data_IF_229337390961
#
_entry.id   IF_229337390961
#
_cell.length_a   1.000
_cell.length_b   1.000
_cell.length_c   1.000
_cell.angle_alpha   90.00
_cell.angle_beta   90.00
_cell.angle_gamma   90.00
#
_symmetry.space_group_name_H-M   'P 1'
#
loop_
_entity.id
_entity.type
_entity.pdbx_description
1 polymer ?
#
# COMPACT_ATOMS: atom_id res chain seq x y z
N UNK A 1 -18.71 -12.85 -10.82
CA UNK A 1 -19.75 -11.07 -11.28
C UNK A 1 -19.32 -10.25 -12.23
N UNK A 2 -20.35 -9.54 -12.85
CA UNK A 2 -20.07 -8.83 -13.91
C UNK A 2 -19.92 -7.26 -13.87
N UNK A 3 -19.06 -6.76 -14.57
CA UNK A 3 -19.48 -5.18 -15.06
C UNK A 3 -20.71 -4.35 -14.48
N UNK A 4 -21.76 -5.07 -14.73
CA UNK A 4 -23.46 -4.78 -14.28
C UNK A 4 -23.14 -4.79 -13.18
N UNK A 5 -23.07 -5.44 -12.49
CA UNK A 5 -23.31 -5.77 -11.15
C UNK A 5 -22.62 -5.29 -9.97
N UNK A 6 -21.15 -5.13 -10.51
CA UNK A 6 -20.13 -4.29 -9.53
C UNK A 6 -20.34 -2.68 -9.48
N UNK A 7 -21.39 -2.11 -10.86
CA UNK A 7 -21.73 -0.89 -11.04
C UNK A 7 -22.70 -0.40 -10.17
N UNK A 8 -23.83 -1.42 -9.98
CA UNK A 8 -24.85 -1.70 -9.53
C UNK A 8 -24.97 -1.56 -8.19
N UNK A 9 -24.22 -2.39 -7.38
CA UNK A 9 -23.80 -2.52 -5.95
C UNK A 9 -23.01 -0.77 -5.37
N UNK A 10 -21.70 -0.28 -6.32
CA UNK A 10 -21.16 0.86 -6.25
C UNK A 10 -22.16 1.84 -5.97
N UNK A 11 -23.10 1.68 -6.88
CA UNK A 11 -24.00 3.01 -6.83
C UNK A 11 -25.07 2.67 -5.86
N UNK A 12 -25.35 1.47 -5.58
CA UNK A 12 -26.21 1.22 -4.23
C UNK A 12 -25.50 1.59 -2.46
N UNK A 13 -24.60 2.00 -2.85
CA UNK A 13 -23.55 2.26 -1.85
C UNK A 13 -23.65 1.13 -0.89
N UNK A 14 -23.66 -0.51 -1.88
CA UNK A 14 -23.34 -1.63 -1.29
C UNK A 14 -22.04 -2.28 -1.24
N UNK A 15 -21.64 -3.10 -0.36
CA UNK A 15 -20.12 -3.95 -0.25
C UNK A 15 -19.95 -4.85 -1.74
N UNK A 16 -18.67 -4.80 -2.06
CA UNK A 16 -18.02 -5.31 -2.79
C UNK A 16 -18.46 -7.67 -2.44
N UNK A 17 -17.47 -7.25 -0.96
CA UNK A 17 -17.53 -8.62 -0.37
C UNK A 17 -19.06 -9.05 0.41
N UNK A 18 -19.62 -9.86 0.15
CA UNK A 18 -20.92 -10.25 1.00
C UNK A 18 -20.65 -10.48 2.70
N UNK A 19 -21.68 -9.56 3.39
CA UNK A 19 -21.79 -10.15 4.67
C UNK A 19 -21.80 -11.21 5.54
N UNK A 20 -20.87 -11.69 6.21
CA UNK A 20 -20.63 -12.89 7.17
C UNK A 20 -19.74 -13.14 8.08
N UNK A 21 -20.21 -13.54 9.50
CA UNK A 21 -19.16 -13.30 10.33
C UNK A 21 -17.85 -14.38 9.94
N UNK A 22 -18.19 -15.09 9.10
CA UNK A 22 -16.81 -15.42 8.67
C UNK A 22 -15.73 -14.77 8.18
N UNK A 23 -16.67 -13.88 7.20
CA UNK A 23 -15.51 -12.70 6.69
C UNK A 23 -15.26 -11.37 7.28
N UNK A 24 -16.31 -10.95 8.12
CA UNK A 24 -16.06 -10.26 9.28
C UNK A 24 -14.78 -10.50 9.62
N UNK A 25 -14.63 -11.72 10.97
CA UNK A 25 -13.58 -11.86 11.33
C UNK A 25 -12.26 -12.11 10.57
N UNK A 26 -12.47 -12.47 9.41
CA UNK A 26 -10.89 -12.54 8.00
C UNK A 26 -10.71 -11.40 8.35
N UNK A 27 -11.51 -10.42 7.83
CA UNK A 27 -11.28 -8.70 7.10
C UNK A 27 -10.71 -7.77 8.50
N UNK A 28 -11.25 -7.94 8.97
CA UNK A 28 -11.11 -6.89 10.31
C UNK A 28 -9.72 -7.71 11.24
N UNK A 29 -9.44 -8.96 11.42
CA UNK A 29 -8.53 -9.51 12.23
C UNK A 29 -6.83 -9.32 11.27
N UNK A 30 -7.24 -9.84 9.61
CA UNK A 30 -5.96 -9.46 9.01
C UNK A 30 -5.67 -8.11 8.73
N UNK A 31 -6.59 -7.04 8.76
CA UNK A 31 -6.18 -5.75 8.61
C UNK A 31 -5.64 -5.15 10.06
N UNK A 32 -6.01 -6.07 11.35
CA UNK A 32 -5.29 -5.32 13.06
C UNK A 32 -3.78 -6.42 12.50
N UNK A 33 -3.74 -7.33 11.84
CA UNK A 33 -2.46 -7.61 12.14
C UNK A 33 -1.47 -7.31 10.77
N UNK A 34 -2.08 -6.66 9.56
CA UNK A 34 -1.34 -5.89 8.82
C UNK A 34 -1.44 -4.49 9.39
N UNK A 35 -2.24 -3.87 10.31
CA UNK A 35 -1.99 -2.56 10.96
C UNK A 35 -0.37 -2.82 11.76
N UNK A 36 -0.26 -3.96 12.32
CA UNK A 36 0.73 -3.88 13.38
C UNK A 36 2.25 -4.53 12.53
N UNK A 37 1.92 -4.36 11.28
CA UNK A 37 3.09 -4.83 10.21
C UNK A 37 3.13 -3.35 9.90
N UNK A 38 2.66 -2.75 9.50
CA UNK A 38 2.63 -1.10 9.04
C UNK A 38 3.30 0.05 9.70
N UNK A 39 2.58 -0.30 11.22
CA UNK A 39 3.21 0.10 12.28
C UNK A 39 4.77 0.48 12.42
N UNK A 40 5.61 -1.00 12.35
CA UNK A 40 6.87 -1.56 11.96
C UNK A 40 7.25 -0.54 10.47
N UNK A 41 6.73 -0.58 9.42
CA UNK A 41 7.19 -0.32 8.05
C UNK A 41 7.10 1.28 8.22
N UNK A 42 6.28 1.78 8.72
CA UNK A 42 5.81 3.46 8.78
C UNK A 42 7.20 3.79 9.20
N UNK A 43 7.28 3.34 10.88
CA UNK A 43 8.61 3.48 11.97
C UNK A 43 9.62 3.60 10.96
N UNK A 44 9.93 2.26 10.35
CA UNK A 44 11.33 2.01 9.49
C UNK A 44 11.48 2.94 8.11
N UNK A 45 10.59 3.59 7.88
CA UNK A 45 10.63 4.03 6.31
C UNK A 45 10.84 5.47 6.72
N UNK A 46 10.10 6.48 7.48
CA UNK A 46 10.36 7.19 8.29
C UNK A 46 11.99 7.38 8.59
N UNK A 47 12.23 6.39 9.28
CA UNK A 47 13.49 6.51 9.57
C UNK A 47 15.09 6.50 9.09
N UNK A 48 14.98 5.36 7.81
CA UNK A 48 15.54 5.72 6.76
C UNK A 48 15.45 6.57 6.02
N UNK A 49 14.41 7.65 5.61
CA UNK A 49 14.66 8.81 4.99
C UNK A 49 15.24 9.69 5.78
N UNK A 50 14.80 9.95 6.99
CA UNK A 50 15.70 10.85 8.01
C UNK A 50 17.15 10.60 7.83
N UNK A 51 17.90 9.48 8.41
CA UNK A 51 18.82 9.29 8.79
C UNK A 51 19.95 8.23 7.64
N UNK A 52 19.52 7.71 6.80
CA UNK A 52 20.08 7.20 5.71
C UNK A 52 20.03 8.21 4.25
N UNK A 53 19.58 9.81 4.79
CA UNK A 53 19.43 10.21 3.75
C UNK A 53 20.44 10.35 3.26
N UNK A 54 20.64 10.38 1.71
CA UNK A 54 21.94 10.39 0.64
C UNK A 54 23.28 9.41 1.80
N UNK A 55 22.94 8.52 1.98
CA UNK A 55 23.85 7.88 3.16
C UNK A 55 25.01 6.81 1.68
N UNK A 56 25.64 6.69 1.43
CA UNK A 56 26.03 5.74 0.52
C UNK A 56 25.65 4.25 0.67
N UNK A 57 26.47 4.07 2.21
CA UNK A 57 26.44 2.72 2.50
C UNK A 57 25.67 2.73 3.92
N UNK A 58 23.93 2.25 3.29
CA UNK A 58 23.07 1.92 4.59
C UNK A 58 23.05 0.74 4.79
N UNK A 59 23.80 0.36 5.73
CA UNK A 59 24.44 -1.29 6.02
C UNK A 59 23.15 -1.47 7.40
N UNK A 60 22.94 -0.40 7.89
CA UNK A 60 21.95 -0.47 8.98
C UNK A 60 20.52 0.07 9.09
N UNK A 61 20.24 0.05 7.31
CA UNK A 61 19.14 0.96 7.34
C UNK A 61 17.69 0.31 8.03
N UNK A 62 17.97 -1.09 8.63
CA UNK A 62 16.58 -1.81 8.89
C UNK A 62 16.48 -1.78 10.52
N UNK A 63 17.51 -0.88 11.02
CA UNK A 63 17.97 -0.89 12.66
C UNK A 63 16.68 0.02 13.66
N UNK A 64 16.47 0.89 12.49
CA UNK A 64 16.08 2.53 13.27
C UNK A 64 16.86 3.26 14.01
N UNK A 65 18.02 2.87 13.68
CA UNK A 65 19.06 3.86 14.58
C UNK A 65 19.22 3.18 16.00
N UNK A 66 18.28 1.90 16.16
CA UNK A 66 18.63 1.22 17.45
C UNK A 66 19.72 -0.13 17.00
N UNK A 67 20.88 -0.17 17.02
CA UNK A 67 22.02 -0.86 16.64
C UNK A 67 22.83 -1.45 17.96
N UNK A 68 22.69 -3.45 18.11
CA UNK A 68 22.99 -3.81 18.91
C UNK A 68 23.29 -4.92 18.45
N UNK A 69 24.37 -5.79 19.23
CA UNK A 69 24.82 -7.34 19.17
C UNK A 69 23.26 -8.06 18.68
N UNK A 70 22.26 -8.35 19.89
CA UNK A 70 21.40 -8.79 19.82
C UNK A 70 20.70 -8.47 18.72
N UNK A 71 19.92 -7.71 18.58
CA UNK A 71 19.64 -7.13 16.97
C UNK A 71 20.27 -7.57 15.63
N UNK A 72 21.56 -7.39 16.04
CA UNK A 72 22.38 -8.20 14.38
C UNK A 72 22.42 -9.41 14.75
N UNK A 73 22.74 -10.12 15.70
CA UNK A 73 22.20 -11.50 15.73
C UNK A 73 21.04 -12.05 14.95
N UNK A 74 19.70 -11.23 15.51
CA UNK A 74 18.51 -11.14 15.17
C UNK A 74 18.43 -11.57 13.66
N UNK A 75 18.91 -10.28 13.21
CA UNK A 75 18.85 -9.66 11.77
C UNK A 75 19.24 -11.04 10.67
N UNK A 76 20.71 -10.98 11.07
CA UNK A 76 21.68 -12.62 10.61
C UNK A 76 20.90 -13.29 10.57
N UNK A 77 20.29 -14.37 11.18
CA UNK A 77 19.57 -15.27 11.67
C UNK A 77 18.11 -15.20 11.02
N UNK A 78 17.93 -13.34 10.46
CA UNK A 78 16.13 -13.64 9.66
C UNK A 78 15.20 -13.85 10.53
N UNK A 79 15.58 -13.36 11.53
CA UNK A 79 14.52 -13.24 12.90
C UNK A 79 14.09 -11.71 12.86
N UNK A 80 13.04 -11.64 11.88
CA UNK A 80 12.78 -10.26 11.59
C UNK A 80 11.89 -9.73 11.41
N UNK A 81 11.32 -8.66 10.95
CA UNK A 81 10.32 -7.65 9.87
C UNK A 81 10.89 -7.64 8.59
N UNK A 82 10.32 -8.39 7.66
CA UNK A 82 10.93 -8.28 6.52
C UNK A 82 10.87 -6.85 5.85
N UNK A 83 11.51 -5.47 5.72
CA UNK A 83 11.14 -4.42 5.60
C UNK A 83 11.64 -4.33 4.42
N UNK A 84 12.02 -5.10 3.61
CA UNK A 84 12.43 -5.35 1.66
C UNK A 84 10.90 -5.02 1.31
N UNK A 85 10.06 -5.20 1.65
CA UNK A 85 8.74 -5.46 1.25
C UNK A 85 8.11 -3.97 1.32
N UNK A 86 8.55 -3.19 2.41
CA UNK A 86 8.69 -2.23 2.28
C UNK A 86 9.27 -1.38 0.69
N UNK A 87 10.26 -1.63 1.25
CA UNK A 87 11.41 -0.67 -0.04
C UNK A 87 10.84 -1.15 -1.70
N UNK A 88 10.05 -2.52 -1.64
CA UNK A 88 9.74 -2.62 -2.71
C UNK A 88 8.05 -2.01 -3.21
N UNK A 89 7.13 -1.89 -2.17
CA UNK A 89 6.39 -0.69 -2.21
C UNK A 89 6.96 0.93 -2.49
N UNK A 90 7.84 1.07 -2.22
CA UNK A 90 8.51 2.43 -2.22
C UNK A 90 9.03 2.46 -3.60
N UNK A 91 9.55 1.53 -3.98
CA UNK A 91 10.08 1.41 -5.67
C UNK A 91 8.91 1.29 -6.73
N UNK A 92 7.78 1.20 -6.24
CA UNK A 92 6.83 0.45 -7.20
C UNK A 92 5.87 2.03 -7.52
N UNK A 93 5.68 2.77 -6.04
CA UNK A 93 5.25 4.50 -6.42
C UNK A 93 6.72 5.44 -6.75
N UNK A 94 7.50 4.81 -7.09
CA UNK A 94 8.74 5.75 -7.75
C UNK A 94 8.64 5.45 -8.80
N UNK A 95 8.73 4.24 -9.41
CA UNK A 95 8.51 3.63 -10.88
C UNK A 95 7.27 4.08 -11.53
N UNK A 96 6.05 4.40 -10.69
CA UNK A 96 4.46 4.21 -11.73
C UNK A 96 4.23 5.66 -11.43
N UNK A 97 4.95 6.78 -11.49
CA UNK A 97 4.94 7.92 -10.85
C UNK A 97 4.36 8.25 -9.29
N UNK A 98 5.04 9.32 -8.60
CA UNK A 98 3.53 9.74 -7.34
C UNK A 98 2.62 10.57 -7.60
N UNK A 99 2.19 11.22 -8.67
CA UNK A 99 0.93 12.10 -9.44
C UNK A 99 1.50 13.43 -9.02
N UNK A 100 0.78 13.72 -8.34
CA UNK A 100 1.03 15.86 -8.11
C UNK A 100 2.51 15.94 -7.08
N UNK A 101 3.20 14.87 -6.45
CA UNK A 101 4.79 14.73 -6.23
C UNK A 101 5.34 14.92 -7.14
N UNK A 102 5.01 14.30 -8.23
CA UNK A 102 5.90 14.61 -9.37
C UNK A 102 6.36 15.78 -10.48
N UNK A 103 5.00 16.96 -10.24
CA UNK A 103 5.03 17.77 -10.86
C UNK A 103 5.78 18.97 -10.47
N UNK A 104 5.96 18.62 -8.94
CA UNK A 104 6.87 19.38 -7.88
C UNK A 104 8.49 18.88 -7.86
N UNK A 105 8.47 17.89 -8.18
CA UNK A 105 9.82 17.24 -8.63
C UNK A 105 10.45 17.76 -9.52
N UNK A 106 9.79 17.75 -10.75
CA UNK A 106 9.70 18.47 -11.76
C UNK A 106 10.31 20.15 -12.09
N UNK A 107 9.90 20.79 -10.96
CA UNK A 107 10.24 22.15 -11.19
C UNK A 107 11.10 22.83 -10.98
N UNK A 108 11.66 23.86 -10.88
CA UNK A 108 12.92 24.69 -10.45
C UNK A 108 13.18 24.92 -8.84
N UNK A 109 12.17 25.11 -8.55
CA UNK A 109 11.87 24.73 -6.96
C UNK A 109 12.59 23.29 -6.04
N UNK A 110 12.08 22.40 -6.69
CA UNK A 110 12.93 21.32 -6.23
C UNK A 110 14.12 20.93 -6.99
N UNK A 111 14.79 21.49 -7.67
CA UNK A 111 16.24 21.79 -8.20
C UNK A 111 16.69 22.22 -7.75
N UNK A 112 16.30 23.75 -7.11
CA UNK A 112 17.11 24.35 -6.36
C UNK A 112 17.83 23.81 -4.64
N UNK A 113 16.86 23.18 -4.38
CA UNK A 113 16.53 22.51 -3.06
C UNK A 113 17.40 21.19 -3.31
N UNK A 114 17.38 20.55 -4.28
CA UNK A 114 18.53 19.67 -4.39
C UNK A 114 19.88 20.12 -4.56
N UNK A 115 20.44 20.82 -5.40
CA UNK A 115 21.62 21.54 -5.20
C UNK A 115 21.58 21.92 -3.81
N UNK A 116 20.75 23.05 -3.03
CA UNK A 116 21.67 23.39 -1.88
C UNK A 116 21.67 22.09 -1.22
N UNK A 117 20.81 21.42 -1.13
CA UNK A 117 21.10 19.79 -0.21
C UNK A 117 22.17 18.87 -0.27
N UNK A 118 22.77 18.84 -1.82
CA UNK A 118 24.19 18.37 -2.05
C UNK A 118 25.30 18.98 -1.77
N UNK A 119 25.32 20.16 -2.14
CA UNK A 119 26.29 21.12 -1.72
C UNK A 119 26.87 20.60 -0.40
N UNK A 120 25.79 20.82 1.08
CA UNK A 120 26.02 20.73 2.16
C UNK A 120 26.28 18.95 2.41
N UNK A 121 25.57 18.00 2.29
CA UNK A 121 25.79 17.34 1.94
C UNK A 121 27.67 16.73 1.47
N UNK A 122 27.82 17.38 0.91
CA UNK A 122 28.94 16.71 -0.22
C UNK A 122 29.94 17.33 0.99
N UNK A 123 29.72 18.22 1.54
CA UNK A 123 30.65 18.65 2.90
C UNK A 123 31.11 18.43 4.26
N UNK A 124 29.84 17.16 4.41
CA UNK A 124 29.41 16.24 5.54
C UNK A 124 30.14 14.44 5.03
N UNK A 125 30.32 13.99 3.51
CA UNK A 125 30.30 12.79 2.80
C UNK A 125 31.15 13.16 1.47
N UNK A 126 32.70 12.76 1.89
CA UNK A 126 33.40 13.18 0.52
C UNK A 126 33.29 12.07 -0.84
N UNK A 127 32.21 10.93 -0.84
CA UNK A 127 31.78 10.15 -1.63
C UNK A 127 30.66 11.08 -2.31
N UNK A 128 29.61 11.52 -1.40
CA UNK A 128 28.63 12.44 -2.22
C UNK A 128 29.11 13.61 -2.98
N UNK A 129 29.78 14.13 -2.52
CA UNK A 129 30.86 15.33 -3.01
C UNK A 129 31.44 14.48 -4.11
N UNK A 130 32.15 13.69 -4.49
CA UNK A 130 32.60 13.11 -5.45
C UNK A 130 31.08 12.62 -6.93
N UNK A 131 30.60 12.25 -5.93
CA UNK A 131 29.20 11.34 -7.33
C UNK A 131 28.63 12.76 -7.82
N UNK A 132 28.17 13.78 -7.15
CA UNK A 132 27.51 15.17 -7.70
C UNK A 132 28.44 15.60 -9.04
N UNK A 133 29.58 15.99 -9.40
CA UNK A 133 30.01 16.26 -10.01
C UNK A 133 30.12 15.46 -11.54
N UNK A 134 30.51 14.11 -11.20
CA UNK A 134 30.44 13.21 -12.33
C UNK A 134 28.82 12.00 -12.54
N UNK A 135 27.99 12.71 -11.82
CA UNK A 135 26.73 12.03 -12.23
C UNK A 135 25.72 13.09 -11.92
N UNK A 136 25.56 14.31 -12.56
CA UNK A 136 24.53 15.42 -12.20
C UNK A 136 23.26 14.98 -11.89
N UNK A 137 22.03 13.94 -12.18
CA UNK A 137 21.62 14.02 -12.22
C UNK A 137 20.80 12.18 -11.09
N UNK A 138 22.10 12.14 -10.92
CA UNK A 138 22.11 10.46 -10.02
C UNK A 138 21.36 10.76 -8.13
N UNK A 139 21.79 12.11 -7.62
CA UNK A 139 21.71 12.59 -6.44
C UNK A 139 20.30 13.57 -6.24
N UNK A 140 19.91 13.99 -7.13
CA UNK A 140 18.54 14.41 -7.17
C UNK A 140 17.71 13.15 -7.14
N UNK A 141 17.70 12.09 -8.43
CA UNK A 141 17.30 11.32 -8.34
C UNK A 141 16.73 10.38 -6.83
N UNK A 142 17.80 10.32 -6.06
CA UNK A 142 17.98 9.85 -4.88
C UNK A 142 17.53 10.38 -3.97
N UNK A 143 17.53 11.91 -3.57
CA UNK A 143 16.08 12.49 -2.84
C UNK A 143 15.01 12.72 -3.05
N UNK A 144 14.15 12.23 -4.82
CA UNK A 144 13.11 11.88 -4.93
C UNK A 144 13.07 10.64 -4.52
N UNK A 145 13.99 9.76 -4.82
CA UNK A 145 13.22 8.68 -3.83
C UNK A 145 13.48 8.25 -2.79
N UNK A 146 14.32 8.86 -1.46
CA UNK A 146 14.15 9.49 0.07
C UNK A 146 12.74 10.48 0.22
N UNK A 147 12.61 11.11 -0.63
CA UNK A 147 11.09 11.92 -0.63
C UNK A 147 9.87 10.85 -0.19
N UNK A 148 9.52 10.04 -1.73
CA UNK A 148 8.72 8.93 -2.03
C UNK A 148 8.64 7.82 -0.57
N UNK A 149 10.18 7.22 -0.35
CA UNK A 149 10.39 6.41 0.75
C UNK A 149 9.62 7.39 1.95
N UNK A 150 10.03 8.88 2.48
CA UNK A 150 9.43 9.55 3.32
C UNK A 150 7.52 9.24 3.44
N UNK A 151 7.18 9.66 2.56
CA UNK A 151 5.77 10.01 1.85
C UNK A 151 4.84 8.58 2.28
N UNK A 152 5.86 7.47 1.73
CA UNK A 152 5.15 6.08 1.91
C UNK A 152 5.08 5.75 3.52
N UNK A 153 5.85 6.23 4.26
CA UNK A 153 5.98 6.55 6.14
C UNK A 153 4.40 6.88 6.79
N UNK A 154 4.67 8.08 5.83
CA UNK A 154 3.67 8.65 6.00
C UNK A 154 2.16 8.21 6.18
N UNK A 155 2.30 7.64 4.23
CA UNK A 155 1.10 6.58 4.05
C UNK A 155 0.46 5.58 5.41
N UNK A 156 1.48 4.48 5.69
CA UNK A 156 1.25 3.73 6.21
C UNK A 156 0.94 3.93 7.98
N UNK A 157 1.41 5.16 8.05
CA UNK A 157 1.29 5.53 9.53
C UNK A 157 -0.38 5.77 9.92
N UNK A 158 -0.78 6.53 9.20
CA UNK A 158 -2.36 6.75 9.25
C UNK A 158 -3.31 5.15 8.90
N UNK A 159 -2.52 4.56 8.06
CA UNK A 159 -3.30 2.92 7.76
C UNK A 159 -3.08 1.81 9.01
N UNK A 160 -1.78 2.12 9.39
CA UNK A 160 -1.50 1.65 10.50
C UNK A 160 -2.62 1.93 11.79
N UNK A 161 -3.10 2.90 11.90
CA UNK A 161 -3.85 3.23 12.98
C UNK A 161 -5.23 3.40 12.90
N UNK A 162 -5.43 3.14 11.88
CA UNK A 162 -6.70 3.32 11.10
C UNK A 162 -6.81 1.64 11.41
N UNK A 163 -5.87 0.68 11.26
CA UNK A 163 -6.36 -0.92 11.06
C UNK A 163 -6.50 -1.39 12.25
N UNK A 164 -5.32 -0.47 13.46
CA UNK A 164 -5.43 -1.22 14.77
C UNK A 164 -7.18 -0.74 15.40
N UNK A 165 -7.34 0.71 15.20
CA UNK A 165 -8.52 1.23 15.78
C UNK A 165 -10.20 0.43 15.31
N UNK A 166 -9.88 -0.33 13.95
CA UNK A 166 -10.81 -1.31 13.60
C UNK A 166 -10.74 -2.20 14.46
N UNK A 167 -10.02 -2.87 14.25
CA UNK A 167 -9.53 -4.31 15.66
C UNK A 167 -10.41 -4.15 17.02
N UNK A 168 -9.92 -3.05 17.16
CA UNK A 168 -10.14 -2.46 18.90
C UNK A 168 -12.12 -2.60 18.52
N UNK A 169 -12.37 -1.65 17.92
CA UNK A 169 -14.10 -1.70 17.94
C UNK A 169 -14.60 -2.67 17.30
N UNK A 170 -14.15 -3.72 17.13
CA UNK A 170 -14.88 -4.62 16.26
C UNK A 170 -14.74 -5.66 17.59
N UNK A 171 -13.77 -5.69 18.58
CA UNK A 171 -13.90 -6.27 20.11
C UNK A 171 -14.98 -5.71 21.04
N UNK A 172 -14.82 -4.27 20.88
CA UNK A 172 -16.05 -3.73 21.30
C UNK A 172 -17.84 -3.69 20.71
N UNK A 173 -17.55 -4.38 19.87
CA UNK A 173 -18.32 -5.10 19.19
C UNK A 173 -19.25 -3.39 18.71
N UNK A 174 -18.68 -2.58 18.52
CA UNK A 174 -18.97 -1.28 17.41
C UNK A 174 -19.52 -1.65 16.18
N UNK A 175 -18.52 -2.63 15.67
CA UNK A 175 -18.39 -2.91 14.21
C UNK A 175 -18.96 -4.71 14.29
N UNK A 176 -19.85 -4.42 13.43
CA UNK A 176 -20.51 -6.23 13.39
C UNK A 176 -21.19 -6.61 11.88
N UNK A 177 -20.48 -5.74 10.93
CA UNK A 177 -20.89 -6.02 9.65
C UNK A 177 -19.64 -5.72 9.11
N UNK A 178 -19.87 -6.05 7.32
CA UNK A 178 -18.69 -5.53 6.37
C UNK A 178 -19.18 -4.36 6.25
N UNK A 179 -20.41 -3.78 6.01
CA UNK A 179 -20.96 -2.66 5.66
C UNK A 179 -20.36 -1.55 6.59
N UNK A 180 -20.01 -1.92 7.61
CA UNK A 180 -19.60 -1.04 8.94
C UNK A 180 -18.37 -1.13 8.96
N UNK A 181 -17.32 -2.25 8.56
CA UNK A 181 -16.45 -1.85 8.37
C UNK A 181 -15.49 -1.75 6.84
N UNK A 182 -16.54 -1.03 5.66
CA UNK A 182 -16.47 -0.05 4.68
C UNK A 182 -16.03 1.00 4.92
N UNK A 183 -17.90 1.42 5.94
CA UNK A 183 -18.15 2.79 6.51
C UNK A 183 -17.21 3.84 7.22
N UNK A 184 -16.17 3.27 8.24
CA UNK A 184 -15.38 3.14 8.90
C UNK A 184 -14.15 3.34 7.93
N UNK A 185 -13.49 2.80 7.35
CA UNK A 185 -12.30 2.75 6.42
C UNK A 185 -12.75 4.40 5.66
N UNK A 186 -13.87 4.57 4.99
CA UNK A 186 -14.10 6.14 4.41
C UNK A 186 -14.34 6.72 5.12
N UNK A 187 -14.72 6.78 6.87
CA UNK A 187 -14.64 8.18 7.32
C UNK A 187 -13.32 8.43 7.93
N UNK A 188 -12.76 7.23 8.08
CA UNK A 188 -11.24 7.38 8.77
C UNK A 188 -10.42 8.08 7.36
N UNK A 189 -10.71 7.65 5.79
CA UNK A 189 -9.68 8.24 5.09
C UNK A 189 -10.30 9.77 4.30
N UNK A 190 -11.81 9.97 4.71
CA UNK A 190 -12.35 11.09 4.01
C UNK A 190 -11.41 12.57 5.49
N UNK A 191 -11.72 11.96 6.65
CA UNK A 191 -10.84 12.59 8.34
C UNK A 191 -9.38 12.92 7.86
N UNK A 192 -8.75 11.86 7.35
CA UNK A 192 -7.27 11.95 6.52
C UNK A 192 -6.90 12.84 5.51
N UNK A 193 -7.90 13.17 4.88
CA UNK A 193 -7.89 13.45 3.50
C UNK A 193 -6.90 14.93 3.22
N UNK A 194 -7.53 15.97 4.11
CA UNK A 194 -6.54 17.90 4.23
C UNK A 194 -5.92 17.47 4.64
N UNK A 195 -5.11 16.87 5.70
CA UNK A 195 -3.67 16.24 6.56
C UNK A 195 -2.85 16.91 5.68
N UNK A 196 -1.60 18.30 6.27
CA UNK A 196 -1.04 18.55 5.27
C UNK A 196 0.08 17.21 5.08
N UNK A 197 1.08 17.22 4.48
CA UNK A 197 2.23 16.55 4.16
C UNK A 197 3.55 17.26 3.80
N UNK A 198 4.42 17.17 4.68
CA UNK A 198 5.99 18.17 4.73
C UNK A 198 6.96 16.83 4.68
N UNK A 199 8.35 17.30 4.55
CA UNK A 199 9.38 16.18 4.37
C UNK A 199 10.95 17.14 4.58
N UNK A 200 11.05 17.57 6.08
CA UNK A 200 12.14 18.11 6.27
C UNK A 200 13.28 17.14 6.57
N UNK A 201 14.71 17.32 5.98
CA UNK A 201 15.83 16.28 6.42
C UNK A 201 16.81 17.55 7.17
N UNK A 202 17.57 17.00 7.93
CA UNK A 202 18.61 17.88 8.62
C UNK A 202 20.24 17.31 8.68
N UNK A 203 21.03 18.31 7.80
CA UNK A 203 22.32 18.04 7.51
C UNK A 203 23.16 19.18 7.91
N UNK A 204 24.14 18.74 8.41
CA UNK A 204 25.38 19.83 9.85
C UNK A 204 24.56 20.62 10.24
N UNK A 205 23.59 20.39 10.56
CA UNK A 205 22.81 21.18 12.17
C UNK A 205 21.46 21.61 11.58
N UNK A 206 21.90 21.81 10.33
CA UNK A 206 20.55 22.75 9.93
C UNK A 206 19.66 21.92 9.24
N UNK A 207 17.85 22.43 9.13
CA UNK A 207 17.49 22.12 8.14
C UNK A 207 17.14 22.08 6.73
N UNK A 208 16.43 21.16 5.80
CA UNK A 208 16.21 21.62 4.43
C UNK A 208 15.14 21.22 4.06
N UNK A 209 13.63 21.77 3.80
CA UNK A 209 13.00 21.31 3.36
C UNK A 209 12.79 20.60 1.96
N UNK A 210 12.92 19.34 1.60
CA UNK A 210 12.60 18.88 0.69
C UNK A 210 11.46 18.63 0.05
N UNK A 211 9.96 18.58 1.12
CA UNK A 211 8.39 18.34 0.60
C UNK A 211 8.16 19.79 1.75
N UNK A 212 8.05 21.06 0.95
CA UNK A 212 7.99 22.73 1.78
C UNK A 212 6.86 22.72 2.01
N UNK A 213 6.22 23.39 3.08
CA UNK A 213 4.97 23.06 3.69
C UNK A 213 4.25 24.18 2.74
N UNK A 214 4.78 24.99 2.25
CA UNK A 214 3.94 25.83 1.19
C UNK A 214 3.26 25.27 -0.10
N UNK A 215 4.13 24.25 -0.56
CA UNK A 215 3.70 23.68 -1.70
C UNK A 215 2.60 22.70 -1.47
N UNK A 216 1.84 22.99 0.09
CA UNK A 216 0.57 22.30 0.49
C UNK A 216 0.15 21.35 -0.22
N UNK A 217 1.22 20.15 0.22
CA UNK A 217 0.64 18.79 -0.29
C UNK A 217 -0.33 18.23 1.01
N UNK A 218 -1.42 17.14 0.06
CA UNK A 218 -1.94 16.93 1.12
C UNK A 218 -2.19 15.23 1.31
N UNK A 219 -2.53 14.24 1.62
CA UNK A 219 -2.34 13.17 2.29
C UNK A 219 -2.97 12.64 1.06
N UNK A 220 -4.46 12.84 0.46
CA UNK A 220 -5.23 12.18 0.01
C UNK A 220 -4.66 11.90 -1.64
N UNK A 221 -4.35 13.30 -2.16
CA UNK A 221 -4.27 13.44 -3.66
C UNK A 221 -2.78 13.30 -3.85
N UNK A 222 -1.92 13.83 -2.90
CA UNK A 222 -0.42 13.62 -3.14
C UNK A 222 0.14 12.03 -2.51
N UNK A 223 -0.52 11.94 -1.90
CA UNK A 223 -0.18 10.05 -0.97
C UNK A 223 -1.03 8.81 -1.64
N UNK A 224 -2.48 8.98 -1.02
CA UNK A 224 -2.90 8.03 -0.89
C UNK A 224 -3.46 7.40 -2.20
N UNK A 225 -3.79 8.50 -3.31
CA UNK A 225 -4.14 7.82 -4.84
C UNK A 225 -2.76 7.62 -5.45
N UNK A 226 -1.85 8.29 -5.48
CA UNK A 226 -0.81 7.55 -5.78
C UNK A 226 -0.71 6.10 -5.50
N UNK A 227 -0.39 6.07 -4.06
CA UNK A 227 -0.22 4.70 -3.39
C UNK A 227 -1.20 3.60 -3.99
N UNK A 228 -2.47 3.94 -4.24
CA UNK A 228 -3.24 2.75 -4.52
C UNK A 228 -3.04 2.58 -6.08
N UNK A 229 -2.95 3.45 -6.79
CA UNK A 229 -2.72 3.56 -8.08
C UNK A 229 -1.66 2.38 -8.37
N UNK A 230 -0.30 2.71 -7.85
CA UNK A 230 0.72 1.94 -7.71
C UNK A 230 1.11 0.69 -7.55
N UNK A 231 0.33 0.73 -6.01
CA UNK A 231 0.34 -0.84 -4.54
C UNK A 231 -0.72 -1.42 -5.17
N UNK A 232 -1.74 -1.22 -5.18
CA UNK A 232 -2.95 -1.64 -5.21
C UNK A 232 -3.62 -2.45 -6.41
N UNK A 233 -3.30 -1.44 -7.49
CA UNK A 233 -3.84 -1.76 -9.23
C UNK A 233 -2.80 -2.63 -10.03
N UNK A 234 -1.25 -1.05 -9.77
CA UNK A 234 -0.81 -2.06 -10.63
C UNK A 234 0.41 -2.67 -10.28
N UNK A 235 0.88 -2.53 -9.46
CA UNK A 235 2.01 -3.42 -8.70
C UNK A 235 3.22 -3.45 -9.58
N UNK A 236 4.19 -4.16 -9.27
CA UNK A 236 5.01 -5.09 -10.59
C UNK A 236 5.04 -6.26 -10.80
N UNK A 237 5.31 -6.55 -11.80
CA UNK A 237 4.91 -7.89 -12.71
C UNK A 237 6.16 -8.97 -11.38
N UNK A 238 5.94 -9.88 -11.33
CA UNK A 238 6.41 -11.02 -10.15
C UNK A 238 7.27 -11.84 -10.94
N UNK A 239 8.91 -12.10 -10.59
CA UNK A 239 9.83 -12.42 -11.48
C UNK A 239 9.34 -13.74 -11.08
N UNK A 240 8.52 -14.49 -10.22
CA UNK A 240 7.87 -16.04 -10.25
C UNK A 240 6.94 -16.33 -10.99
N UNK A 241 6.01 -15.51 -11.45
CA UNK A 241 4.95 -15.83 -12.37
C UNK A 241 4.90 -15.34 -13.70
N UNK A 242 5.65 -14.44 -14.07
CA UNK A 242 5.66 -14.00 -15.57
C UNK A 242 6.98 -13.59 -16.08
N UNK A 243 7.36 -13.99 -17.61
CA UNK A 243 8.66 -14.23 -18.44
C UNK A 243 8.67 -12.58 -18.56
N UNK A 244 9.77 -12.20 -18.11
CA UNK A 244 10.50 -10.43 -18.59
C UNK A 244 11.36 -10.76 -19.83
N UNK A 245 11.23 -11.67 -20.70
CA UNK A 245 11.61 -12.15 -22.15
C UNK A 245 10.15 -11.48 -22.55
N UNK A 246 10.78 -9.98 -23.79
CA UNK A 246 10.47 -8.96 -24.81
C UNK A 246 9.57 -9.94 -25.90
N UNK A 247 10.05 -11.01 -25.89
CA UNK A 247 9.56 -11.75 -27.01
C UNK A 247 8.13 -12.59 -26.88
N UNK A 248 8.11 -12.82 -25.20
CA UNK A 248 7.23 -13.66 -25.17
C UNK A 248 5.55 -12.54 -24.83
N UNK A 249 5.70 -11.27 -24.54
CA UNK A 249 5.03 -10.45 -24.52
C UNK A 249 4.11 -10.28 -23.07
N UNK A 250 4.46 -11.05 -22.25
CA UNK A 250 3.61 -11.52 -20.96
C UNK A 250 3.00 -10.25 -20.06
N UNK A 251 4.44 -9.01 -20.14
CA UNK A 251 4.49 -7.84 -19.35
C UNK A 251 4.01 -6.56 -20.91
N UNK A 252 3.08 -6.11 -20.00
CA UNK A 252 2.15 -4.98 -21.58
C UNK A 252 3.73 -3.91 -21.32
N UNK A 253 4.22 -3.09 -22.23
CA UNK A 253 4.80 -2.19 -22.60
C UNK A 253 4.13 -0.76 -22.01
N UNK A 254 2.71 -1.21 -21.97
CA UNK A 254 1.97 0.35 -20.85
C UNK A 254 1.60 -0.13 -19.55
N UNK A 255 2.13 0.86 -18.67
CA UNK A 255 2.70 0.90 -17.33
C UNK A 255 0.72 0.60 -16.89
N UNK A 256 0.22 2.04 -17.28
CA UNK A 256 -1.58 1.64 -17.52
C UNK A 256 -2.20 0.32 -17.21
N UNK A 257 -1.67 -0.70 -18.18
CA UNK A 257 -2.73 -1.52 -18.04
C UNK A 257 -1.96 -2.71 -17.27
N UNK A 258 -1.02 -2.45 -15.93
CA UNK A 258 -0.23 -3.35 -15.21
C UNK A 258 -1.58 -3.28 -14.40
N UNK A 259 -1.33 -5.04 -13.79
CA UNK A 259 -2.19 -5.92 -13.03
C UNK A 259 -1.79 -7.12 -11.93
N UNK A 260 -1.01 -6.18 -11.32
CA UNK A 260 0.02 -7.21 -10.28
C UNK A 260 0.00 -6.66 -8.68
N UNK A 261 -0.89 -5.86 -8.76
CA UNK A 261 -1.49 -5.05 -7.68
C UNK A 261 -2.07 -6.00 -6.82
N UNK A 262 -2.33 -5.48 -5.39
CA UNK A 262 -2.95 -6.67 -4.36
C UNK A 262 -4.08 -6.80 -4.71
N UNK A 263 -5.04 -5.96 -5.52
CA UNK A 263 -6.48 -6.45 -6.19
C UNK A 263 -6.51 -7.62 -7.19
N UNK A 264 -5.22 -7.92 -8.34
CA UNK A 264 -5.23 -8.54 -9.42
C UNK A 264 -3.93 -10.08 -8.98
N UNK A 265 -3.00 -9.73 -8.00
CA UNK A 265 -2.27 -11.30 -7.40
C UNK A 265 -2.70 -12.35 -7.19
N UNK A 266 -2.09 -13.33 -7.45
CA UNK A 266 -2.34 -14.90 -7.22
C UNK A 266 -2.21 -14.57 -6.23
N UNK A 267 -2.78 -15.51 -4.99
CA UNK A 267 -2.39 -15.94 -3.71
C UNK A 267 -1.71 -17.16 -3.79
N UNK A 268 -2.40 -18.11 -4.77
CA UNK A 268 -1.66 -19.40 -4.87
C UNK A 268 0.07 -19.55 -4.96
N UNK A 269 0.55 -18.73 -5.53
CA UNK A 269 2.11 -18.97 -5.56
C UNK A 269 2.71 -17.97 -4.28
N UNK A 270 2.00 -17.63 -3.34
CA UNK A 270 2.46 -17.43 -2.15
C UNK A 270 3.40 -18.10 -1.40
N UNK A 271 4.27 -17.72 -0.78
CA UNK A 271 5.64 -18.37 0.04
C UNK A 271 6.37 -19.31 -1.30
N UNK A 272 6.62 -18.88 -2.64
CA UNK A 272 7.06 -19.25 -3.35
C UNK A 272 7.83 -18.45 -4.24
N UNK A 273 9.19 -18.72 -4.41
CA UNK A 273 10.30 -18.06 -5.19
C UNK A 273 9.92 -17.11 -6.54
N UNK A 274 10.62 -15.61 -5.33
CA UNK A 274 10.24 -14.32 -6.89
C UNK A 274 8.52 -13.87 -6.34
N UNK A 275 8.13 -14.29 -5.45
CA UNK A 275 7.00 -13.89 -5.01
C UNK A 275 7.32 -12.47 -4.03
N UNK A 276 7.43 -11.04 -4.59
CA UNK A 276 7.61 -10.34 -3.48
C UNK A 276 6.30 -10.35 -1.69
N UNK A 277 5.20 -10.21 -2.22
CA UNK A 277 3.87 -10.12 -1.35
C UNK A 277 3.91 -11.10 -0.26
N UNK A 278 4.71 -12.59 -0.20
CA UNK A 278 5.42 -13.50 0.69
C UNK A 278 6.46 -12.74 1.83
N UNK A 279 7.32 -11.87 1.71
CA UNK A 279 6.94 -10.86 2.67
C UNK A 279 6.57 -10.74 3.88
N UNK A 280 5.54 -9.65 3.16
CA UNK A 280 4.25 -9.74 4.02
C UNK A 280 3.46 -10.46 4.59
N UNK A 281 2.79 -11.13 4.00
CA UNK A 281 2.55 -12.53 4.43
C UNK A 281 3.21 -13.50 5.38
N UNK A 282 4.58 -13.71 5.69
CA UNK A 282 5.59 -13.52 6.36
C UNK A 282 5.34 -13.02 7.76
N UNK A 283 5.38 -11.67 7.69
CA UNK A 283 5.07 -10.85 8.79
C UNK A 283 4.19 -10.83 9.94
N UNK A 284 2.83 -10.62 8.53
CA UNK A 284 1.40 -10.75 8.99
C UNK A 284 1.34 -12.15 10.16
N UNK A 285 2.11 -13.04 9.85
CA UNK A 285 1.60 -14.21 10.26
C UNK A 285 2.19 -14.45 11.72
N UNK A 286 3.44 -13.59 11.62
CA UNK A 286 4.14 -13.60 13.32
C UNK A 286 3.14 -12.64 14.27
N UNK A 287 2.18 -11.34 13.78
CA UNK A 287 1.26 -11.09 14.37
C UNK A 287 -0.20 -11.32 13.84
N UNK A 288 -0.21 -12.56 14.09
CA UNK A 288 -1.90 -12.85 13.72
C UNK A 288 -2.78 -12.80 14.89
N UNK A 289 -4.16 -12.63 14.89
CA UNK A 289 -4.63 -12.34 15.53
C UNK A 289 -5.13 -13.67 15.95
N UNK A 290 -5.27 -14.36 17.60
CA UNK A 290 -5.71 -16.14 17.83
C UNK A 290 -6.62 -16.55 17.18
N UNK A 291 -7.60 -15.61 17.66
CA UNK A 291 -8.74 -15.62 16.60
C UNK A 291 -9.35 -16.41 15.56
N UNK A 292 -8.10 -15.62 14.43
CA UNK A 292 -8.02 -15.53 12.94
C UNK A 292 -7.14 -16.89 12.80
N UNK A 293 -6.03 -17.11 13.58
CA UNK A 293 -5.23 -18.35 13.94
C UNK A 293 -6.04 -19.66 14.10
N UNK A 294 -6.89 -19.74 14.93
CA UNK A 294 -7.76 -20.75 15.54
C UNK A 294 -8.52 -20.81 14.15
N UNK A 295 -9.16 -20.18 13.33
CA UNK A 295 -10.23 -19.77 12.79
C UNK A 295 -9.55 -20.46 11.29
N UNK A 296 -8.13 -20.48 10.92
CA UNK A 296 -7.32 -20.74 9.93
C UNK A 296 -6.98 -22.10 10.02
N UNK A 297 -6.83 -22.57 11.49
CA UNK A 297 -6.29 -24.25 11.80
C UNK A 297 -7.36 -25.08 12.03
N UNK A 298 -8.67 -24.62 11.73
CA UNK A 298 -9.74 -25.77 11.66
C UNK A 298 -10.49 -25.04 9.66
N UNK A 299 -9.96 -24.42 9.62
CA UNK A 299 -10.42 -24.29 7.82
C UNK A 299 -9.12 -24.73 6.96
N UNK A 300 -9.56 -25.12 5.74
CA UNK A 300 -8.49 -25.13 4.62
C UNK A 300 -7.51 -26.72 4.97
N UNK A 301 -6.19 -26.39 4.98
CA UNK A 301 -4.78 -27.17 5.21
C UNK A 301 -4.68 -26.87 6.28
N UNK A 302 -5.69 -26.20 7.10
CA UNK A 302 -4.72 -26.29 8.86
C UNK A 302 -3.57 -25.45 8.90
N UNK A 303 -2.78 -25.28 9.84
CA UNK A 303 -1.83 -24.94 10.00
C UNK A 303 -0.87 -24.67 8.20
N UNK A 304 -0.53 -25.27 7.70
CA UNK A 304 0.44 -25.60 6.51
C UNK A 304 0.35 -25.03 5.39
N UNK A 305 -1.15 -23.89 5.34
CA UNK A 305 -1.26 -23.15 4.19
C UNK A 305 -1.92 -21.80 4.82
N UNK A 306 -1.55 -21.59 5.76
CA UNK A 306 -2.00 -20.06 7.19
C UNK A 306 -1.21 -19.09 5.90
N UNK A 307 -0.10 -19.29 5.53
CA UNK A 307 0.31 -17.57 5.01
C UNK A 307 -0.85 -17.50 3.72
N UNK A 308 -0.68 -18.55 2.82
CA UNK A 308 -2.11 -18.57 1.56
C UNK A 308 -3.36 -17.97 1.61
N UNK A 309 -4.04 -18.88 3.40
CA UNK A 309 -5.36 -17.88 3.61
C UNK A 309 -5.17 -16.88 4.20
N UNK A 310 -4.09 -16.14 5.06
CA UNK A 310 -3.74 -14.94 5.08
C UNK A 310 -3.85 -14.02 4.09
N UNK A 311 -3.06 -14.34 2.88
CA UNK A 311 -2.78 -13.98 1.45
C UNK A 311 -4.63 -13.61 1.03
N UNK A 312 -5.61 -14.11 1.12
CA UNK A 312 -6.49 -14.62 0.69
C UNK A 312 -7.42 -14.04 1.57
N UNK A 313 -7.30 -13.43 3.17
CA UNK A 313 -8.43 -13.01 3.68
C UNK A 313 -7.73 -11.22 3.69
N UNK A 314 -6.42 -11.03 3.28
CA UNK A 314 -5.83 -9.80 3.01
C UNK A 314 -6.63 -9.39 1.56
N UNK A 315 -6.35 -10.19 0.39
CA UNK A 315 -7.20 -9.91 -0.74
C UNK A 315 -8.70 -9.23 -0.88
N UNK A 316 -9.30 -10.02 0.41
CA UNK A 316 -10.66 -9.64 0.42
C UNK A 316 -10.84 -8.41 1.48
N UNK A 317 -9.99 -8.57 2.50
CA UNK A 317 -10.19 -6.55 3.31
C UNK A 317 -9.16 -5.63 1.98
N UNK A 318 -8.57 -5.51 1.37
CA UNK A 318 -8.03 -4.98 0.11
C UNK A 318 -9.56 -4.58 -0.80
N UNK A 319 -10.01 -5.36 -0.83
CA UNK A 319 -11.96 -5.24 -1.71
C UNK A 319 -12.48 -4.19 -0.49
N UNK A 320 -12.78 -4.43 0.46
CA UNK A 320 -13.16 -3.51 1.31
C UNK A 320 -12.34 -1.73 1.57
N UNK A 321 -11.56 -1.98 1.49
CA UNK A 321 -10.44 -1.13 1.80
C UNK A 321 -10.79 0.37 0.68
N UNK A 322 -10.51 -1.04 -0.84
CA UNK A 322 -11.25 0.02 -2.16
C UNK A 322 -12.43 0.36 -2.06
N UNK A 323 -13.69 -0.32 -1.28
CA UNK A 323 -14.75 0.06 -1.63
C UNK A 323 -14.80 1.43 -0.83
N UNK A 324 -14.42 1.55 0.43
CA UNK A 324 -14.26 2.54 1.45
C UNK A 324 -13.69 3.68 0.32
N UNK A 325 -12.77 3.47 -0.06
CA UNK A 325 -11.93 4.45 -1.27
C UNK A 325 -12.79 5.20 -1.82
N UNK A 326 -13.57 3.92 -2.62
CA UNK A 326 -14.11 4.43 -4.06
C UNK A 326 -15.40 4.99 -3.04
N UNK A 327 -16.28 5.06 -2.27
CA UNK A 327 -17.66 4.84 -1.63
C UNK A 327 -17.22 7.05 -0.98
N UNK A 328 -15.97 7.16 -0.77
CA UNK A 328 -15.62 8.26 -0.02
C UNK A 328 -15.27 9.16 -1.36
N UNK A 329 -15.29 8.83 -2.27
CA UNK A 329 -14.63 9.96 -3.95
C UNK A 329 -15.54 10.01 -4.87
N UNK A 330 -17.21 9.25 -4.75
CA UNK A 330 -17.72 9.94 -5.65
C UNK A 330 -18.02 11.26 -5.95
N UNK A 331 -18.29 11.69 -6.86
CA UNK A 331 -18.47 13.12 -6.92
C UNK A 331 -19.33 14.13 -6.21
N UNK A 332 -20.33 12.94 -6.42
CA UNK A 332 -21.80 13.46 -5.84
C UNK A 332 -22.27 12.34 -4.87
N UNK A 333 -23.09 13.23 -3.63
CA UNK A 333 -24.09 12.14 -2.98
C UNK A 333 -24.40 11.14 -3.60
N UNK A 334 -24.60 9.62 -3.12
CA UNK A 334 -25.37 8.43 -4.05
C UNK A 334 -26.85 9.31 -3.76
N UNK A 335 -27.48 10.04 -2.96
CA UNK A 335 -28.64 10.02 -2.79
C UNK A 335 -29.23 11.18 -3.39
N UNK A 336 -28.67 11.45 -4.15
CA UNK A 336 -28.32 13.00 -5.15
C UNK A 336 -29.96 12.65 -6.35
N UNK A 337 -30.82 13.59 -6.54
CA UNK A 337 -31.67 13.47 -7.29
C UNK A 337 -31.47 14.29 -8.40
N UNK A 338 -30.24 15.19 -8.27
CA UNK A 338 -30.12 15.88 -10.17
C UNK A 338 -29.85 14.82 -11.29
N UNK A 339 -29.80 14.76 -12.28
CA UNK A 339 -29.58 13.90 -13.27
C UNK A 339 -28.51 13.84 -13.99
N UNK A 340 -27.70 15.38 -14.03
CA UNK A 340 -26.21 15.49 -14.32
C UNK A 340 -25.66 14.74 -13.23
N UNK A 341 -25.70 15.24 -12.02
CA UNK A 341 -24.93 14.08 -10.74
C UNK A 341 -25.15 12.82 -10.64
N UNK A 342 -26.13 12.44 -11.10
CA UNK A 342 -26.18 11.04 -11.16
C UNK A 342 -25.24 10.31 -12.11
N UNK A 343 -25.87 11.07 -13.33
CA UNK A 343 -24.71 11.01 -14.20
C UNK A 343 -23.31 11.07 -14.14
N UNK A 344 -22.84 11.87 -13.67
CA UNK A 344 -21.35 11.88 -13.18
C UNK A 344 -21.04 10.89 -12.16
N UNK A 345 -22.33 10.07 -11.16
CA UNK A 345 -21.67 8.89 -10.31
C UNK A 345 -21.94 7.83 -11.53
N UNK A 346 -22.85 7.95 -11.95
CA UNK A 346 -23.18 6.87 -13.09
C UNK A 346 -21.38 6.18 -14.16
N UNK A 347 -20.54 7.86 -14.28
CA UNK A 347 -19.34 7.43 -14.98
C UNK A 347 -18.50 6.73 -14.12
N UNK A 348 -18.06 7.52 -13.33
CA UNK A 348 -17.85 7.36 -12.20
C UNK A 348 -17.46 5.74 -11.24
N UNK A 349 -18.93 5.16 -11.52
CA UNK A 349 -19.13 3.62 -11.20
C UNK A 349 -18.66 3.15 -12.01
N UNK A 350 -19.32 3.35 -13.46
CA UNK A 350 -18.97 2.53 -14.91
C UNK A 350 -17.01 2.44 -14.76
N UNK A 351 -16.19 3.69 -14.88
CA UNK A 351 -15.20 3.89 -14.79
C UNK A 351 -14.48 2.93 -13.52
N UNK A 352 -14.38 2.54 -12.13
CA UNK A 352 -13.82 1.80 -11.41
C UNK A 352 -14.61 0.31 -11.51
N UNK A 353 -15.44 0.32 -12.38
CA UNK A 353 -16.25 -0.92 -12.71
C UNK A 353 -15.07 -2.09 -13.93
N UNK A 354 -14.94 -0.98 -14.45
CA UNK A 354 -13.81 -1.45 -15.78
C UNK A 354 -12.57 -1.61 -15.38
N UNK A 355 -12.64 -1.26 -14.22
CA UNK A 355 -10.87 -1.71 -13.30
C UNK A 355 -11.16 -2.93 -12.70
N UNK A 356 -11.96 -3.05 -12.32
CA UNK A 356 -12.42 -4.32 -10.60
C UNK A 356 -12.51 -5.43 -11.94
N UNK A 357 -13.45 -5.22 -13.09
CA UNK A 357 -13.80 -6.78 -13.86
C UNK A 357 -12.34 -7.76 -13.74
N UNK A 358 -11.31 -7.34 -13.67
CA UNK A 358 -10.08 -8.07 -14.35
C UNK A 358 -9.74 -8.60 -12.89
N UNK A 359 -9.99 -7.87 -11.97
CA UNK A 359 -9.74 -8.37 -10.88
C UNK A 359 -9.80 -9.75 -9.77
N UNK A 360 -9.30 -9.99 -9.07
CA UNK A 360 -9.59 -11.50 -8.47
C UNK A 360 -10.94 -11.69 -7.36
N UNK A 361 -11.92 -10.68 -8.35
CA UNK A 361 -13.00 -11.32 -8.02
C UNK A 361 -13.88 -12.75 -7.30
N UNK A 362 -12.59 -13.52 -7.84
CA UNK A 362 -13.07 -15.52 -7.20
C UNK A 362 -12.79 -15.23 -5.72
N UNK A 363 -12.08 -13.94 -5.22
CA UNK A 363 -12.26 -13.95 -3.56
C UNK A 363 -13.24 -12.99 -3.15
N UNK A 364 -14.15 -13.02 -3.96
CA UNK A 364 -15.15 -12.49 -3.51
C UNK A 364 -16.08 -13.28 -3.82
N UNK A 365 -16.46 -14.10 -2.37
CA UNK A 365 -17.86 -15.44 -2.52
C UNK A 365 -19.35 -14.65 -2.57
N UNK A 366 -20.04 -15.79 -4.21
CA UNK A 366 -20.95 -14.91 -4.90
C UNK A 366 -21.40 -14.21 -4.41
N UNK A 367 -21.56 -12.62 -4.26
CA UNK A 367 -23.48 -11.54 -4.42
C UNK A 367 -24.25 -12.58 -5.23
N UNK A 368 -25.05 -13.14 -4.40
CA UNK A 368 -25.83 -13.67 -4.76
C UNK A 368 -26.36 -14.30 -6.24
N UNK A 369 -25.90 -15.84 -5.93
CA UNK A 369 -26.66 -16.84 -7.44
C UNK A 369 -25.91 -17.02 -7.99
N UNK A 370 -24.53 -17.99 -7.65
CA UNK A 370 -23.57 -18.66 -8.58
C UNK A 370 -22.91 -19.72 -7.41
N UNK A 371 -23.21 -20.85 -7.30
CA UNK A 371 -23.18 -22.34 -6.77
C UNK A 371 -20.79 -22.18 -6.80
N UNK A 372 -20.45 -22.36 -5.32
CA UNK A 372 -19.20 -22.15 -5.64
C UNK A 372 -18.71 -23.44 -6.31
N UNK A 373 -18.02 -23.17 -6.93
CA UNK A 373 -16.75 -23.81 -7.83
C UNK A 373 -15.57 -24.50 -6.73
N UNK A 374 -16.36 -25.52 -5.55
CA UNK A 374 -15.31 -25.93 -4.51
C UNK A 374 -13.40 -26.06 -5.52
N UNK A 375 -13.89 -25.99 -6.07
CA UNK A 375 -11.95 -26.84 -7.42
C UNK A 375 -11.26 -25.32 -7.73
N UNK A 376 -11.62 -24.41 -7.68
CA UNK A 376 -10.90 -23.04 -7.90
C UNK A 376 -9.73 -22.46 -7.01
N UNK A 377 -9.77 -23.21 -5.84
CA UNK A 377 -8.75 -22.97 -4.32
C UNK A 377 -8.38 -24.40 -3.79
N UNK A 378 -8.02 -25.24 -4.45
CA UNK A 378 -7.75 -26.34 -3.98
C UNK A 378 -6.45 -26.87 -4.54
#
# INVERSE_FOLDING_TARGET
MTTKTIIDLLLKGETLLQDSPDHLLQVVAVLESYGEVLDAYSINLLDQAQRQFLNPLPIFRFFNGQVNSKRIYRHLLGDRINFEYAEYCQKAMFWHSTGGLDAYFNSENFAKTCEEVIYHKSQEDALVGLLNPLFKNFLPELIRSSATTHVLGVFWRVMSDLFVELGHKYREGEINSIKEVVSFVRECLVAAAGKPVSYKVKIAGRHFEILPSEASFTFLVDVAVPYVEAVFLRGMPFLGTVSFNAQAQQISPDQSQFRYGALYADPLPTMGAGIPPSLLMQDMYRHLPQDLYDWYKYHGKGVSDMKLQICVSFQKAMFCVTNGAISGTFPHPLSTTIVEEQMANQAYAKHWAGRLIDARLDTLPNLKGREANPWKLA
#
